data_IF_697945770309
#
_entry.id   IF_697945770309
#
_cell.length_a   1.000
_cell.length_b   1.000
_cell.length_c   1.000
_cell.angle_alpha   90.00
_cell.angle_beta   90.00
_cell.angle_gamma   90.00
#
_symmetry.space_group_name_H-M   'P 1'
#
loop_
_entity.id
_entity.type
_entity.pdbx_description
1 polymer ?
#
# COMPACT_ATOMS: atom_id res chain seq x y z
N UNK A 1 -6.60 2.29 15.27
CA UNK A 1 -5.77 3.79 16.19
C UNK A 1 -4.60 3.46 16.77
N UNK A 2 -3.31 3.88 15.90
CA UNK A 2 -1.90 3.38 16.37
C UNK A 2 -1.46 4.38 17.26
N UNK A 3 -1.46 5.15 18.40
CA UNK A 3 -1.32 5.38 19.85
C UNK A 3 -0.16 5.09 20.03
N UNK A 4 0.90 5.49 19.88
CA UNK A 4 2.20 5.48 19.74
C UNK A 4 3.16 4.70 19.44
N UNK A 5 3.09 3.92 18.64
CA UNK A 5 3.87 3.18 17.46
C UNK A 5 4.34 3.49 16.73
N UNK A 6 3.95 4.83 15.91
CA UNK A 6 4.23 5.42 14.65
C UNK A 6 6.02 6.19 15.28
N UNK A 7 5.84 6.49 16.61
CA UNK A 7 6.97 7.09 16.04
C UNK A 7 8.48 6.57 16.78
N UNK A 8 8.32 4.96 17.07
CA UNK A 8 9.33 3.84 17.17
C UNK A 8 9.43 3.23 15.43
N UNK A 9 8.05 3.31 14.77
CA UNK A 9 7.93 2.94 13.48
C UNK A 9 8.68 3.95 12.85
N UNK A 10 8.65 5.13 12.86
CA UNK A 10 9.48 6.51 11.75
C UNK A 10 10.53 5.92 11.81
N UNK A 11 11.65 5.63 13.02
CA UNK A 11 12.87 5.34 12.78
C UNK A 11 13.06 4.56 12.29
N UNK A 12 12.51 2.86 12.21
CA UNK A 12 12.30 1.96 11.05
C UNK A 12 12.30 1.88 9.74
N UNK A 13 11.10 2.90 9.49
CA UNK A 13 10.89 3.25 8.17
C UNK A 13 11.75 3.88 7.91
N UNK A 14 12.64 5.10 8.30
CA UNK A 14 13.96 6.23 7.94
C UNK A 14 15.13 5.39 7.57
N UNK A 15 15.26 4.02 8.27
CA UNK A 15 16.38 3.48 7.81
C UNK A 15 15.70 2.51 7.00
N UNK A 16 14.33 1.67 6.85
CA UNK A 16 14.20 1.12 5.35
C UNK A 16 14.47 2.05 4.75
N UNK A 17 13.71 2.69 3.92
CA UNK A 17 14.10 3.58 2.93
C UNK A 17 15.47 4.20 2.50
N UNK A 18 16.24 4.22 3.40
CA UNK A 18 18.04 4.18 3.51
C UNK A 18 18.59 2.95 2.38
N UNK A 19 18.26 1.67 3.09
CA UNK A 19 18.30 0.68 2.95
C UNK A 19 18.23 0.26 1.37
N UNK A 20 16.67 0.37 0.97
CA UNK A 20 16.07 0.73 -0.40
C UNK A 20 16.70 1.66 -1.12
N UNK A 21 17.05 2.75 -0.91
CA UNK A 21 17.31 3.84 -1.52
C UNK A 21 19.02 3.59 -2.09
N UNK A 22 19.82 2.58 -1.10
CA UNK A 22 21.10 2.60 -1.46
C UNK A 22 21.41 1.48 -2.36
N UNK A 23 20.15 0.60 -3.17
CA UNK A 23 19.87 -0.86 -3.92
C UNK A 23 19.09 -0.30 -4.88
N UNK A 24 20.02 -0.71 -6.24
CA UNK A 24 19.60 -0.63 -7.55
C UNK A 24 19.71 -2.23 -8.10
N UNK A 25 18.57 -2.80 -8.52
CA UNK A 25 17.39 -2.19 -9.37
C UNK A 25 16.12 -2.03 -8.37
N UNK A 26 15.03 -1.40 -9.03
CA UNK A 26 13.22 -1.45 -8.14
C UNK A 26 13.30 -2.79 -7.24
N UNK A 27 12.67 -2.72 -6.45
CA UNK A 27 12.57 -4.00 -5.72
C UNK A 27 10.90 -3.65 -4.89
N UNK A 28 10.57 -4.96 -4.86
CA UNK A 28 9.32 -5.43 -3.83
C UNK A 28 9.12 -4.10 -2.39
N UNK A 29 10.22 -3.98 -1.92
CA UNK A 29 10.31 -4.03 -0.33
C UNK A 29 10.22 -2.16 -0.42
N UNK A 30 10.40 -1.36 -2.05
CA UNK A 30 9.97 -0.07 -2.11
C UNK A 30 8.38 0.13 -2.24
N UNK A 31 7.87 -0.72 -2.72
CA UNK A 31 6.03 -0.98 -2.50
C UNK A 31 5.12 -1.32 -1.25
N UNK A 32 6.22 -2.06 -0.39
CA UNK A 32 5.53 -2.34 1.30
C UNK A 32 6.09 -0.93 1.86
N UNK A 33 7.46 -0.13 1.47
CA UNK A 33 6.91 0.96 2.10
C UNK A 33 6.60 2.16 1.96
N UNK A 34 5.13 1.98 1.01
CA UNK A 34 4.42 2.63 0.92
C UNK A 34 3.02 2.87 1.93
N UNK A 35 3.27 1.09 1.81
CA UNK A 35 1.77 0.81 2.94
C UNK A 35 1.37 1.82 4.09
N UNK A 36 2.94 1.93 4.78
CA UNK A 36 2.18 2.63 6.29
C UNK A 36 1.97 4.34 5.47
N UNK A 37 2.69 4.84 4.53
CA UNK A 37 2.47 5.86 4.05
C UNK A 37 0.73 6.13 3.91
N UNK A 38 0.20 5.64 3.08
CA UNK A 38 -0.95 5.66 3.20
C UNK A 38 -1.95 5.52 4.35
N UNK A 39 -1.64 4.59 5.55
CA UNK A 39 -2.07 4.78 6.75
C UNK A 39 -2.05 6.26 7.82
N UNK A 40 -0.74 6.69 7.34
CA UNK A 40 -0.55 8.17 7.66
C UNK A 40 -1.09 9.10 7.69
N UNK A 41 -1.57 9.42 5.64
CA UNK A 41 -2.53 10.31 5.03
C UNK A 41 -3.32 9.65 5.21
N UNK A 42 -3.80 8.43 5.49
CA UNK A 42 -5.28 8.85 6.34
C UNK A 42 -5.74 9.13 7.44
N UNK A 43 -4.48 8.97 8.13
CA UNK A 43 -4.68 9.60 9.88
C UNK A 43 -4.61 11.19 9.83
N UNK A 44 -4.02 11.52 8.49
CA UNK A 44 -3.53 12.93 8.59
C UNK A 44 -5.03 13.64 8.10
N UNK A 45 -6.26 12.73 7.58
CA UNK A 45 -7.20 13.82 6.65
C UNK A 45 -6.82 13.93 5.24
N UNK A 46 -5.88 13.32 4.34
CA UNK A 46 -5.33 13.25 3.22
C UNK A 46 -5.33 12.18 2.51
N UNK A 47 -6.49 11.91 2.03
CA UNK A 47 -7.42 10.67 1.31
C UNK A 47 -6.48 10.75 -0.24
N UNK A 48 -6.21 11.72 -0.66
CA UNK A 48 -5.86 11.98 -2.45
C UNK A 48 -4.07 11.08 -1.97
N UNK A 49 -3.30 11.72 -1.53
CA UNK A 49 -2.47 11.66 -0.59
C UNK A 49 -2.17 10.08 -0.75
N UNK A 50 -2.89 9.15 0.10
CA UNK A 50 -3.03 8.01 0.49
C UNK A 50 -3.31 7.05 -0.64
N UNK A 51 -3.69 7.60 -1.74
CA UNK A 51 -4.31 7.23 -3.00
C UNK A 51 -3.02 7.12 -3.46
N UNK A 52 -2.49 8.28 -3.55
CA UNK A 52 -1.05 8.22 -4.65
C UNK A 52 0.04 6.93 -4.08
N UNK A 53 0.41 6.73 -2.88
CA UNK A 53 0.96 5.74 -1.88
C UNK A 53 0.74 4.67 -2.33
N UNK A 54 -0.87 4.22 -2.26
CA UNK A 54 -1.67 3.14 -3.22
C UNK A 54 -1.36 2.52 -3.96
N UNK A 55 -1.65 3.69 -4.95
CA UNK A 55 -1.28 3.26 -6.62
C UNK A 55 0.72 3.28 -6.65
N UNK A 56 1.74 4.06 -6.02
CA UNK A 56 2.96 3.52 -6.48
C UNK A 56 2.82 2.25 -5.53
N UNK A 57 2.45 1.72 -4.55
CA UNK A 57 2.49 0.25 -4.04
C UNK A 57 2.16 -0.98 -5.11
N UNK A 58 0.65 -0.27 -5.69
CA UNK A 58 0.20 -1.52 -6.75
C UNK A 58 1.34 -1.67 -8.34
N UNK A 59 2.02 -0.49 -8.69
CA UNK A 59 2.48 -0.42 -9.56
C UNK A 59 4.10 -1.33 -8.92
N UNK A 60 4.40 -1.01 -8.46
CA UNK A 60 5.95 -1.80 -8.03
C UNK A 60 5.29 -3.54 -7.55
N UNK A 61 4.76 -3.86 -7.14
CA UNK A 61 3.99 -5.24 -7.16
C UNK A 61 3.83 -5.93 -8.46
N UNK A 62 3.28 -4.95 -9.41
CA UNK A 62 3.49 -5.56 -10.44
C UNK A 62 4.59 -5.41 -11.62
N UNK A 63 5.25 -4.60 -11.21
CA UNK A 63 6.84 -4.95 -11.55
C UNK A 63 7.91 -5.65 -11.56
N UNK A 64 7.84 -5.66 -10.35
CA UNK A 64 8.34 -6.75 -9.27
C UNK A 64 7.33 -8.36 -9.37
N UNK A 65 6.21 -8.72 -9.75
CA UNK A 65 5.60 -9.48 -9.81
C UNK A 65 5.40 -10.24 -8.29
N UNK A 66 5.12 -9.14 -7.24
CA UNK A 66 4.97 -9.38 -6.31
C UNK A 66 3.68 -9.39 -5.87
N UNK A 67 2.52 -10.76 -5.82
CA UNK A 67 1.08 -10.71 -5.81
C UNK A 67 0.53 -10.03 -4.91
N UNK A 68 1.33 -10.63 -3.65
CA UNK A 68 1.16 -10.38 -2.22
C UNK A 68 1.04 -8.38 -2.32
N UNK A 69 1.99 -7.78 -2.45
CA UNK A 69 1.87 -6.28 -2.02
C UNK A 69 1.36 -6.21 -3.12
N UNK A 70 0.89 -6.76 -4.84
CA UNK A 70 -0.51 -5.60 -5.31
C UNK A 70 -1.96 -6.05 -4.89
N UNK A 71 -1.82 -7.54 -4.20
CA UNK A 71 -3.12 -7.56 -3.74
C UNK A 71 -3.69 -6.74 -2.77
N UNK A 72 -2.74 -6.24 -1.59
CA UNK A 72 -2.69 -5.22 -0.77
C UNK A 72 -2.46 -3.97 -1.24
N UNK A 73 -2.06 -3.30 -1.88
CA UNK A 73 -2.39 -1.97 -2.78
C UNK A 73 -3.17 -1.95 -3.45
N UNK A 74 -4.01 -2.40 -3.85
CA UNK A 74 -5.56 -2.63 -4.64
C UNK A 74 -6.77 -2.37 -3.58
N UNK A 75 -6.50 -3.33 -2.10
CA UNK A 75 -7.78 -3.76 -1.03
C UNK A 75 -7.28 -1.90 -0.53
N UNK A 76 -6.06 -1.22 -0.40
CA UNK A 76 -6.07 0.12 -0.40
C UNK A 76 -6.59 0.52 -0.51
N UNK A 77 -6.26 0.89 -1.94
CA UNK A 77 -6.68 1.66 -3.28
C UNK A 77 -8.50 1.85 -3.13
N UNK A 78 -9.60 0.52 -3.00
CA UNK A 78 -10.09 0.35 -2.62
C UNK A 78 -11.49 0.80 -1.52
N UNK A 79 -10.62 0.76 -0.49
CA UNK A 79 -10.93 1.50 0.59
C UNK A 79 -10.78 3.03 0.52
N UNK A 80 -9.66 3.57 0.12
CA UNK A 80 -9.99 4.87 -0.06
C UNK A 80 -10.92 5.73 -0.89
N UNK A 81 -11.14 4.84 -1.69
CA UNK A 81 -12.36 5.48 -3.22
C UNK A 81 -13.47 5.05 -1.60
N UNK A 82 -13.94 3.83 -0.88
CA UNK A 82 -15.13 4.09 -0.41
C UNK A 82 -15.23 5.44 0.85
N UNK A 83 -14.09 5.72 1.02
CA UNK A 83 -14.03 6.38 1.93
C UNK A 83 -14.38 7.93 1.03
N UNK A 84 -13.63 7.83 0.14
CA UNK A 84 -14.28 8.91 -0.79
C UNK A 84 -15.55 9.74 -1.36
N UNK A 85 -15.98 8.50 -1.34
CA UNK A 85 -17.36 8.16 -1.83
C UNK A 85 -17.65 7.52 -3.30
N UNK A 86 -16.54 7.23 -3.73
CA UNK A 86 -16.27 6.32 -5.20
C UNK A 86 -17.27 4.51 -4.37
N UNK A 87 -17.97 4.58 -4.51
CA UNK A 87 -18.23 3.27 -3.56
C UNK A 87 -18.45 2.27 -4.93
N UNK A 88 -18.85 2.52 -6.38
CA UNK A 88 -18.26 1.42 -7.23
C UNK A 88 -17.40 1.00 -7.63
N UNK A 89 -16.37 2.21 -8.03
CA UNK A 89 -14.91 1.62 -8.29
C UNK A 89 -14.26 1.05 -7.00
N UNK A 90 -14.57 1.59 -6.02
CA UNK A 90 -13.76 1.16 -4.61
C UNK A 90 -14.26 -0.05 -4.23
N UNK A 91 -15.86 -0.73 -4.41
CA UNK A 91 -15.88 -2.16 -4.29
C UNK A 91 -15.31 -3.04 -5.57
N UNK A 92 -15.32 -2.70 -7.00
CA UNK A 92 -14.50 -3.44 -7.84
C UNK A 92 -12.87 -3.40 -7.50
N UNK A 93 -12.42 -2.54 -7.14
CA UNK A 93 -10.92 -3.36 -6.73
C UNK A 93 -10.67 -3.66 -5.34
N UNK A 94 -11.91 -3.97 -3.92
CA UNK A 94 -11.84 -4.98 -3.64
C UNK A 94 -12.36 -6.35 -4.01
N UNK A 95 -13.23 -6.64 -4.68
CA UNK A 95 -13.76 -7.64 -5.12
C UNK A 95 -12.20 -8.59 -6.23
N UNK A 96 -11.28 -8.01 -6.96
CA UNK A 96 -10.83 -7.71 -7.79
C UNK A 96 -9.40 -8.68 -6.84
N UNK A 97 -9.12 -7.97 -5.39
CA UNK A 97 -8.09 -8.23 -4.34
C UNK A 97 -8.60 -9.47 -4.00
N UNK A 98 -9.69 -10.12 -3.52
CA UNK A 98 -10.44 -11.27 -3.16
C UNK A 98 -10.21 -12.32 -4.09
N UNK A 99 -10.13 -12.27 -5.11
CA UNK A 99 -10.07 -13.03 -6.45
C UNK A 99 -8.17 -13.30 -6.73
N UNK A 100 -7.29 -12.66 -6.26
CA UNK A 100 -5.87 -13.32 -6.03
C UNK A 100 -6.07 -13.68 -4.82
N UNK A 101 -6.58 -13.41 -3.65
CA UNK A 101 -6.76 -14.25 -2.22
C UNK A 101 -7.09 -15.66 -2.71
N UNK A 102 -8.33 -15.43 -3.36
CA UNK A 102 -9.12 -17.04 -3.27
C UNK A 102 -8.67 -18.24 -4.61
N UNK A 103 -7.76 -17.23 -5.26
CA UNK A 103 -6.52 -17.97 -6.43
C UNK A 103 -5.24 -19.00 -5.81
N UNK A 104 -5.16 -18.94 -4.55
CA UNK A 104 -3.81 -19.52 -4.21
C UNK A 104 -2.39 -19.08 -4.32
N UNK A 105 -2.69 -17.55 -4.58
CA UNK A 105 -1.66 -17.09 -5.16
C UNK A 105 -0.91 -16.32 -4.57
N UNK A 106 -1.69 -16.29 -3.33
CA UNK A 106 -1.27 -15.26 -2.15
C UNK A 106 -0.12 -16.33 -1.15
N UNK A 107 1.05 -16.26 -0.67
CA UNK A 107 1.70 -16.62 0.59
C UNK A 107 1.79 -16.49 1.64
#
# INVERSE_FOLDING_TARGET
>A
MFRGEFAQGSGWLTRANRLVADHAPECAEQGYLQLPMVEQCLAADSPDEAFAHATRAAEIGQRCEDPDLLAIARHLQGRILILRGDYVRGFELLDEAMVSVTSGRLS
#
